data_IF_949189307456
#
_entry.id   IF_949189307456
#
_cell.length_a   1.000
_cell.length_b   1.000
_cell.length_c   1.000
_cell.angle_alpha   90.00
_cell.angle_beta   90.00
_cell.angle_gamma   90.00
#
_symmetry.space_group_name_H-M   'P 1'
#
loop_
_entity.id
_entity.type
_entity.pdbx_description
1 polymer ?
#
# COMPACT_ATOMS: atom_id res chain seq x y z
N UNK A 1 6.20 4.74 -8.43
CA UNK A 1 6.44 6.36 -8.26
C UNK A 1 5.35 6.81 -7.30
N UNK A 2 3.98 6.52 -7.65
CA UNK A 2 2.22 7.14 -7.57
C UNK A 2 2.65 6.85 -5.76
N UNK A 3 2.85 5.69 -5.45
CA UNK A 3 2.76 5.22 -4.43
C UNK A 3 3.70 5.95 -3.44
N UNK A 4 5.04 6.02 -3.48
CA UNK A 4 5.72 7.63 -3.05
C UNK A 4 5.65 8.63 -3.13
N UNK A 5 4.71 9.19 -4.07
CA UNK A 5 4.17 10.39 -4.01
C UNK A 5 3.12 10.64 -2.69
N UNK A 6 2.28 9.83 -2.76
CA UNK A 6 1.02 9.72 -2.00
C UNK A 6 1.60 9.56 -0.49
N UNK A 7 2.73 8.73 -0.42
CA UNK A 7 2.99 8.86 0.99
C UNK A 7 4.16 9.81 1.72
N UNK A 8 4.08 10.28 0.24
CA UNK A 8 5.01 11.85 0.93
C UNK A 8 3.66 12.99 1.38
N UNK A 9 3.11 12.82 0.77
CA UNK A 9 2.08 13.97 0.94
C UNK A 9 1.34 13.66 2.33
N UNK A 10 0.99 12.46 2.94
CA UNK A 10 0.80 12.19 3.98
C UNK A 10 1.32 12.68 5.11
N UNK A 11 2.65 11.77 4.90
CA UNK A 11 3.75 12.53 5.71
C UNK A 11 4.07 13.75 5.76
N UNK A 12 4.02 14.26 5.05
CA UNK A 12 3.85 16.15 5.50
C UNK A 12 2.71 16.81 6.42
N UNK A 13 1.76 15.91 6.00
CA UNK A 13 0.57 16.58 6.64
C UNK A 13 1.13 15.82 8.20
N UNK A 14 0.85 14.43 8.21
CA UNK A 14 1.52 14.06 9.91
C UNK A 14 2.46 15.13 10.53
N UNK A 15 3.17 14.94 9.71
CA UNK A 15 4.87 15.90 10.49
C UNK A 15 4.36 17.65 10.96
N UNK A 16 3.44 18.09 10.01
CA UNK A 16 2.64 19.66 10.43
C UNK A 16 1.81 18.93 11.86
N UNK A 17 1.01 18.28 11.50
CA UNK A 17 0.05 17.87 13.02
C UNK A 17 0.88 17.26 14.30
N UNK A 18 1.75 16.60 14.07
CA UNK A 18 2.75 16.20 15.46
C UNK A 18 3.89 17.68 15.54
N UNK A 19 3.70 19.09 15.12
CA UNK A 19 4.28 19.56 14.95
C UNK A 19 5.95 19.26 15.02
N UNK A 20 6.03 18.60 14.23
CA UNK A 20 7.60 18.11 13.99
C UNK A 20 8.03 18.26 12.58
N UNK A 21 8.15 19.54 12.26
CA UNK A 21 8.70 19.82 10.74
C UNK A 21 10.12 20.05 10.47
N UNK A 22 11.27 19.81 11.47
CA UNK A 22 12.41 20.02 11.54
C UNK A 22 13.19 18.58 10.55
N UNK A 23 13.94 18.85 9.25
CA UNK A 23 14.73 18.09 8.90
C UNK A 23 13.55 17.40 7.72
N UNK A 24 12.27 17.50 7.83
CA UNK A 24 11.19 16.92 7.24
C UNK A 24 10.29 18.06 6.06
N UNK A 25 11.19 19.04 5.25
CA UNK A 25 10.83 19.58 4.17
C UNK A 25 10.90 19.35 3.04
N UNK A 26 12.13 18.03 2.94
CA UNK A 26 12.46 17.34 1.72
C UNK A 26 11.56 16.85 0.80
N UNK A 27 10.07 16.26 1.81
CA UNK A 27 8.62 16.06 1.25
C UNK A 27 8.54 17.05 -0.12
N UNK A 28 8.25 18.51 0.16
CA UNK A 28 8.08 19.10 -0.64
C UNK A 28 8.73 19.05 -1.87
N UNK A 29 10.15 19.17 -2.04
CA UNK A 29 10.91 19.00 -3.04
C UNK A 29 10.27 17.78 -3.86
N UNK A 30 10.41 16.51 -3.19
CA UNK A 30 10.31 14.93 -3.54
C UNK A 30 8.82 14.86 -4.12
N UNK A 31 7.74 15.65 -3.92
CA UNK A 31 6.23 15.90 -4.16
C UNK A 31 6.37 16.52 -5.62
N UNK A 32 7.01 17.47 -5.69
CA UNK A 32 7.09 18.00 -6.95
C UNK A 32 8.28 17.78 -7.71
N UNK A 33 9.08 17.40 -7.92
CA UNK A 33 9.63 16.37 -8.68
C UNK A 33 9.06 15.12 -8.93
N UNK A 34 8.13 14.24 -7.65
CA UNK A 34 7.46 13.22 -8.58
C UNK A 34 6.10 13.98 -9.20
N UNK A 35 5.63 14.81 -9.17
CA UNK A 35 4.40 15.16 -9.72
C UNK A 35 4.59 15.23 -11.72
N UNK A 36 6.33 15.59 -11.74
CA UNK A 36 6.74 15.52 -13.13
C UNK A 36 6.68 14.47 -14.36
N UNK A 37 6.08 12.92 -13.39
CA UNK A 37 6.32 11.92 -13.84
C UNK A 37 5.49 10.69 -13.60
N UNK A 38 4.60 11.37 -12.60
CA UNK A 38 3.24 10.63 -12.07
C UNK A 38 1.60 11.09 -12.99
N UNK A 39 1.52 10.02 -13.26
CA UNK A 39 -0.07 10.70 -13.54
C UNK A 39 -1.56 10.43 -12.93
N UNK A 40 -2.12 11.77 -12.51
CA UNK A 40 -2.58 11.97 -11.76
C UNK A 40 -3.89 11.58 -12.77
N UNK A 41 -4.74 10.35 -12.64
CA UNK A 41 -5.53 9.81 -12.87
C UNK A 41 -6.74 8.97 -12.25
N UNK A 42 -7.83 8.32 -12.42
CA UNK A 42 -8.65 7.46 -11.54
C UNK A 42 -7.85 6.15 -10.97
N UNK A 43 -6.76 5.75 -11.53
CA UNK A 43 -6.02 4.97 -11.03
C UNK A 43 -5.41 5.13 -9.76
N UNK A 44 -4.57 6.55 -9.97
CA UNK A 44 -4.07 7.71 -8.25
C UNK A 44 -4.96 7.62 -7.92
N UNK A 45 -6.22 8.04 -8.35
CA UNK A 45 -6.94 8.63 -7.30
C UNK A 45 -7.46 7.24 -6.39
N UNK A 46 -8.24 6.02 -6.77
CA UNK A 46 -7.79 4.79 -6.05
C UNK A 46 -6.92 4.58 -5.31
N UNK A 47 -5.88 4.91 -5.58
CA UNK A 47 -4.55 3.90 -4.96
C UNK A 47 -4.46 5.54 -3.68
N UNK A 48 -4.56 6.60 -3.42
CA UNK A 48 -4.48 7.41 -2.63
C UNK A 48 -5.82 7.10 -1.63
N UNK A 49 -6.89 6.63 -1.63
CA UNK A 49 -7.77 6.00 -0.99
C UNK A 49 -7.17 4.76 -0.19
N UNK A 50 -6.81 3.67 -0.68
CA UNK A 50 -5.92 2.43 -0.47
C UNK A 50 -4.92 3.00 0.08
N UNK A 51 -4.28 4.08 0.44
CA UNK A 51 -3.34 4.18 1.38
C UNK A 51 -3.64 4.40 2.51
N UNK A 52 -4.70 5.69 2.26
CA UNK A 52 -5.35 6.14 3.71
C UNK A 52 -5.62 5.68 4.43
N UNK A 53 -6.61 4.33 3.62
CA UNK A 53 -7.14 3.29 5.04
C UNK A 53 -5.80 2.19 5.48
N UNK A 54 -4.58 1.91 4.67
CA UNK A 54 -3.37 0.97 4.70
C UNK A 54 -3.40 1.95 6.47
N UNK A 55 -2.71 3.05 6.25
CA UNK A 55 -2.35 4.32 7.28
C UNK A 55 -3.14 4.35 8.33
N UNK A 56 -4.41 3.69 8.80
CA UNK A 56 -4.96 4.66 9.84
C UNK A 56 -4.94 3.45 10.63
N UNK A 57 -4.47 2.43 10.58
CA UNK A 57 -3.68 1.44 11.55
C UNK A 57 -2.55 1.71 12.31
N UNK A 58 -2.01 3.02 11.89
CA UNK A 58 -0.57 3.33 12.30
C UNK A 58 -1.09 4.96 13.42
N UNK A 59 -0.84 4.64 14.54
CA UNK A 59 -1.37 5.92 15.59
C UNK A 59 -0.78 7.32 15.39
N UNK A 60 0.80 7.56 14.46
CA UNK A 60 1.26 8.69 14.24
C UNK A 60 0.67 8.96 12.78
N UNK A 61 -0.31 8.59 12.02
CA UNK A 61 -0.62 8.93 10.92
C UNK A 61 -1.76 9.48 11.15
N UNK A 62 -1.25 10.94 11.48
CA UNK A 62 -2.79 11.36 12.19
C UNK A 62 -3.65 11.76 10.50
N UNK A 63 -2.80 12.29 10.12
CA UNK A 63 -3.32 12.92 8.51
C UNK A 63 -3.83 11.81 7.62
N UNK A 64 -4.16 10.48 8.17
CA UNK A 64 -4.79 9.41 7.13
C UNK A 64 -6.23 9.65 7.71
N UNK A 65 -6.97 9.45 8.60
CA UNK A 65 -8.18 9.51 9.73
C UNK A 65 -8.85 10.13 9.17
N UNK A 66 -10.18 9.56 9.33
CA UNK A 66 -11.49 9.78 9.14
C UNK A 66 -12.19 11.51 9.42
N UNK A 67 -11.35 12.38 10.14
CA UNK A 67 -11.75 13.82 10.21
C UNK A 67 -10.83 14.58 9.60
N UNK A 68 -9.67 13.82 9.27
CA UNK A 68 -8.36 14.77 8.60
C UNK A 68 -8.87 15.33 7.34
N UNK A 69 -8.33 16.39 6.57
CA UNK A 69 -8.86 17.29 5.61
C UNK A 69 -7.62 17.23 5.27
N UNK A 70 -7.14 16.38 3.84
CA UNK A 70 -5.92 16.51 3.26
C UNK A 70 -5.46 17.86 2.45
N UNK A 71 -6.70 18.33 1.73
CA UNK A 71 -6.01 19.82 1.21
C UNK A 71 -6.20 20.30 1.79
N UNK A 72 -7.32 20.64 3.24
CA UNK A 72 -7.24 21.78 3.49
C UNK A 72 -5.93 22.10 4.47
N UNK A 73 -4.92 20.54 5.24
CA UNK A 73 -3.86 20.96 5.79
C UNK A 73 -3.10 21.15 4.62
N UNK A 74 -2.73 20.93 3.77
CA UNK A 74 -1.60 20.87 2.43
C UNK A 74 -2.01 22.90 2.11
N UNK A 75 -3.25 23.01 2.48
CA UNK A 75 -3.59 24.82 1.72
C UNK A 75 -2.73 25.43 3.31
N UNK A 76 -3.07 25.13 4.61
CA UNK A 76 -2.52 25.42 5.85
C UNK A 76 -0.95 25.39 5.67
N UNK A 77 -0.36 24.33 5.20
CA UNK A 77 1.18 24.54 5.04
C UNK A 77 1.55 25.45 3.83
N UNK A 78 0.82 25.70 2.98
CA UNK A 78 1.18 27.02 2.13
C UNK A 78 0.83 28.06 2.59
N UNK A 79 -0.07 28.34 3.23
CA UNK A 79 -0.56 29.79 4.14
C UNK A 79 0.25 30.35 5.25
N UNK A 80 0.67 29.01 6.06
CA UNK A 80 1.62 29.64 7.32
C UNK A 80 3.27 29.40 6.71
N UNK A 81 3.63 28.91 5.31
CA UNK A 81 4.84 28.97 5.33
C UNK A 81 5.53 27.54 6.23
N UNK A 82 4.84 27.19 6.88
CA UNK A 82 5.52 26.40 7.88
C UNK A 82 6.95 25.38 8.02
N UNK A 83 7.08 25.37 6.48
CA UNK A 83 8.57 24.09 6.09
C UNK A 83 9.45 24.92 5.82
N UNK A 84 9.20 26.41 5.09
CA UNK A 84 10.04 27.51 4.52
C UNK A 84 11.43 27.31 5.15
N UNK A 85 11.64 27.40 6.50
CA UNK A 85 12.84 28.14 7.38
C UNK A 85 13.48 26.62 7.31
N UNK A 86 13.08 25.70 7.66
CA UNK A 86 13.74 24.38 7.26
C UNK A 86 14.04 23.80 5.89
N UNK A 87 13.47 24.01 4.87
CA UNK A 87 13.59 23.74 3.84
C UNK A 87 15.20 24.73 3.11
N UNK A 88 15.18 26.26 3.51
CA UNK A 88 16.12 27.20 2.94
C UNK A 88 17.16 26.55 3.95
N UNK A 89 17.62 26.05 4.96
CA UNK A 89 18.59 25.53 5.96
C UNK A 89 19.16 24.23 5.57
N UNK A 90 17.90 23.10 4.96
CA UNK A 90 18.64 21.94 4.90
C UNK A 90 17.89 21.74 4.09
N UNK A 91 16.96 21.45 3.47
CA UNK A 91 16.65 20.59 1.94
C UNK A 91 17.78 21.56 1.12
N UNK A 92 17.73 22.87 1.04
CA UNK A 92 18.56 23.30 -0.65
C UNK A 92 19.60 22.68 -0.33
N UNK A 93 20.80 22.67 0.83
CA UNK A 93 21.70 22.07 0.92
C UNK A 93 22.38 20.89 0.44
N UNK A 94 21.44 20.07 0.48
CA UNK A 94 20.91 19.00 0.06
C UNK A 94 21.08 18.54 -1.46
N UNK A 95 20.12 19.28 -2.19
CA UNK A 95 19.93 19.07 -3.74
C UNK A 95 20.99 18.77 -4.55
N UNK A 96 20.87 18.41 -5.66
CA UNK A 96 22.02 18.30 -6.48
C UNK A 96 21.32 19.32 -7.48
N UNK A 97 19.83 19.35 -7.93
CA UNK A 97 19.55 20.37 -8.81
C UNK A 97 18.88 21.39 -8.10
N UNK A 98 19.11 22.57 -8.21
CA UNK A 98 18.56 23.86 -7.25
C UNK A 98 17.62 24.20 -7.80
N UNK A 99 16.25 23.86 -6.71
CA UNK A 99 15.07 24.02 -6.71
C UNK A 99 14.51 25.17 -5.32
N UNK A 100 14.27 26.00 -5.68
CA UNK A 100 14.26 27.13 -4.11
C UNK A 100 12.79 26.72 -3.93
N UNK A 101 11.79 27.34 -2.52
CA UNK A 101 11.04 27.06 -1.63
C UNK A 101 10.09 27.41 -2.27
N UNK A 102 9.65 28.14 -3.52
CA UNK A 102 8.67 29.05 -3.72
C UNK A 102 8.27 28.18 -4.91
N UNK A 103 9.37 27.77 -6.02
CA UNK A 103 9.12 26.47 -6.54
C UNK A 103 8.44 25.58 -6.03
N UNK A 104 9.01 25.32 -5.08
CA UNK A 104 8.67 23.47 -4.73
C UNK A 104 7.36 23.54 -4.17
N UNK A 105 6.73 24.72 -3.76
CA UNK A 105 5.42 24.88 -3.22
C UNK A 105 4.31 24.64 -3.94
N UNK A 106 4.59 24.79 -5.15
CA UNK A 106 3.92 25.11 -6.20
C UNK A 106 3.70 23.30 -6.53
N UNK A 107 4.30 22.87 -6.07
CA UNK A 107 3.77 21.15 -6.24
C UNK A 107 2.87 20.67 -5.34
N UNK A 108 2.88 21.30 -4.26
CA UNK A 108 1.64 21.34 -2.70
C UNK A 108 0.20 21.69 -3.91
N UNK A 109 0.43 23.00 -4.00
CA UNK A 109 -0.87 23.64 -5.20
C UNK A 109 -1.22 22.44 -5.96
N UNK A 110 -0.47 22.12 -7.08
CA UNK A 110 -0.89 21.30 -8.15
C UNK A 110 -1.63 19.82 -7.68
N UNK A 111 -1.33 19.33 -6.23
CA UNK A 111 -2.33 18.09 -5.63
C UNK A 111 -3.57 18.86 -5.34
N UNK A 112 -3.24 19.74 -4.26
CA UNK A 112 -4.80 20.39 -4.23
C UNK A 112 -6.20 20.67 -5.10
N UNK A 113 -5.21 21.00 -6.38
CA UNK A 113 -5.91 21.65 -7.42
C UNK A 113 -6.31 20.57 -8.49
N UNK A 114 -5.86 19.44 -8.44
CA UNK A 114 -6.22 18.23 -8.69
C UNK A 114 -7.14 17.11 -8.60
N UNK A 115 -7.73 17.84 -7.11
CA UNK A 115 -8.56 17.03 -6.38
C UNK A 115 -8.11 15.51 -5.82
N UNK A 116 -7.07 14.73 -6.01
CA UNK A 116 -6.85 13.21 -5.95
C UNK A 116 -6.80 13.22 -4.41
N UNK A 117 -6.77 14.06 -3.72
CA UNK A 117 -6.76 13.60 -2.26
C UNK A 117 -7.73 14.38 -1.58
N UNK A 118 -8.81 14.77 -2.37
CA UNK A 118 -10.43 15.13 -1.78
C UNK A 118 -11.67 13.80 -1.46
N UNK A 119 -12.28 14.05 -0.44
CA UNK A 119 -13.17 12.94 -0.33
C UNK A 119 -13.53 12.24 -1.76
N UNK A 120 -13.83 10.97 -1.67
CA UNK A 120 -14.58 10.36 -2.71
C UNK A 120 -15.67 9.07 -2.24
N UNK A 121 -17.08 10.01 -2.29
CA UNK A 121 -18.13 9.17 -0.86
C UNK A 121 -18.31 8.24 -2.21
N UNK A 122 -18.38 7.98 -3.81
CA UNK A 122 -18.32 6.95 -4.64
C UNK A 122 -17.72 6.05 -4.30
N UNK A 123 -16.39 6.10 -4.16
CA UNK A 123 -15.49 5.26 -3.68
C UNK A 123 -15.47 4.67 -2.22
N UNK A 124 -15.27 5.05 -1.53
CA UNK A 124 -16.25 4.90 -0.16
C UNK A 124 -17.07 4.04 0.06
N UNK A 125 -18.46 4.37 -0.84
CA UNK A 125 -19.59 3.79 -0.59
C UNK A 125 -19.84 2.41 -1.63
N UNK A 126 -18.81 2.40 -2.10
CA UNK A 126 -18.57 1.35 -3.64
C UNK A 126 -16.95 0.12 -3.43
N UNK A 127 -16.37 0.68 -2.30
CA UNK A 127 -15.24 -0.37 -1.92
C UNK A 127 -15.50 -0.64 -0.26
N UNK A 128 -15.26 -2.24 -0.43
CA UNK A 128 -15.11 -3.48 0.84
C UNK A 128 -13.73 -3.59 1.33
N UNK A 129 -13.43 -2.62 2.72
CA UNK A 129 -11.66 -3.52 2.79
C UNK A 129 -11.96 -4.78 3.68
N UNK A 130 -11.42 -5.54 3.20
CA UNK A 130 -11.45 -6.97 3.97
C UNK A 130 -9.90 -7.30 4.12
N UNK A 131 -9.54 -7.20 5.42
CA UNK A 131 -8.36 -7.79 6.23
C UNK A 131 -8.69 -9.63 6.13
N UNK A 132 -7.05 -10.08 5.53
CA UNK A 132 -7.04 -11.54 5.68
C UNK A 132 -5.65 -11.72 6.39
N UNK A 133 -5.36 -12.69 7.29
CA UNK A 133 -4.03 -13.37 7.37
C UNK A 133 -3.07 -13.46 6.37
N UNK A 134 -2.01 -13.11 6.64
CA UNK A 134 -0.54 -13.06 5.93
C UNK A 134 -0.30 -14.75 4.93
N UNK A 135 -0.41 -15.56 6.00
CA UNK A 135 -0.77 -16.97 6.12
C UNK A 135 -1.79 -17.32 5.37
N UNK A 136 -2.90 -17.08 4.67
CA UNK A 136 -3.55 -16.86 3.34
C UNK A 136 -3.08 -16.86 2.28
N UNK A 137 -1.55 -16.49 2.10
CA UNK A 137 -0.64 -16.04 0.71
C UNK A 137 -0.22 -17.32 0.66
N UNK A 138 -0.42 -17.80 -0.90
CA UNK A 138 0.70 -18.77 -1.09
C UNK A 138 1.78 -18.55 -2.48
N UNK A 139 1.15 -17.73 -3.40
CA UNK A 139 2.30 -16.87 -4.50
C UNK A 139 1.57 -15.84 -4.39
N UNK A 140 3.07 -14.90 -4.79
CA UNK A 140 2.75 -13.57 -5.79
C UNK A 140 2.88 -13.34 -7.36
N UNK A 141 2.26 -13.35 -7.65
CA UNK A 141 2.23 -13.27 -9.14
C UNK A 141 2.40 -11.45 -9.71
N UNK A 142 3.25 -11.29 -10.86
CA UNK A 142 2.60 -9.64 -11.70
C UNK A 142 1.32 -8.96 -11.41
N UNK A 143 0.33 -9.56 -12.22
CA UNK A 143 -0.73 -9.37 -12.19
C UNK A 143 -1.78 -9.49 -10.61
N UNK A 144 -1.56 -10.81 -10.07
CA UNK A 144 -2.57 -10.87 -8.81
C UNK A 144 -1.55 -11.96 -7.46
N UNK A 145 -2.08 -11.79 -6.37
CA UNK A 145 -2.32 -12.64 -5.46
C UNK A 145 -3.07 -13.50 -5.56
N UNK A 146 -2.40 -14.74 -4.82
CA UNK A 146 -3.07 -16.25 -4.92
C UNK A 146 -2.95 -16.30 -3.66
N UNK A 147 -4.09 -16.97 -2.76
CA UNK A 147 -4.51 -17.31 -1.31
C UNK A 147 -5.56 -18.52 -1.04
N UNK A 148 -5.23 -18.69 -0.29
CA UNK A 148 -6.40 -19.90 0.36
C UNK A 148 -7.22 -19.51 0.88
N UNK A 149 -8.17 -20.18 1.25
CA UNK A 149 -9.49 -20.07 2.32
C UNK A 149 -9.03 -20.68 3.49
N UNK A 150 -9.58 -19.87 4.32
CA UNK A 150 -9.23 -20.57 6.14
C UNK A 150 -9.70 -22.37 5.82
N UNK A 151 -8.97 -23.31 6.36
CA UNK A 151 -8.59 -24.90 6.77
C UNK A 151 -9.61 -25.05 7.18
N UNK A 152 -10.30 -24.72 8.29
CA UNK A 152 -11.44 -25.09 9.51
C UNK A 152 -12.91 -24.67 8.63
N UNK A 153 -12.65 -23.58 7.14
CA UNK A 153 -14.35 -23.05 7.30
C UNK A 153 -14.80 -23.89 5.47
N UNK A 154 -16.07 -23.98 5.46
CA UNK A 154 -16.99 -24.38 4.32
C UNK A 154 -15.95 -24.50 3.13
N UNK A 155 -15.21 -23.94 2.43
CA UNK A 155 -14.62 -23.54 1.03
C UNK A 155 -12.67 -24.06 1.64
N UNK A 156 -12.45 -24.35 2.62
CA UNK A 156 -10.79 -24.74 3.08
C UNK A 156 -10.05 -25.48 2.00
N UNK A 157 -10.82 -26.10 1.43
CA UNK A 157 -9.60 -26.49 -0.11
C UNK A 157 -9.54 -26.20 -0.78
N UNK A 158 -9.99 -24.71 -1.17
CA UNK A 158 -10.15 -23.75 -2.13
C UNK A 158 -9.23 -22.39 -1.94
N UNK A 159 -9.15 -22.14 -2.99
CA UNK A 159 -8.12 -20.86 -3.14
C UNK A 159 -8.89 -19.60 -4.08
N UNK A 160 -8.22 -18.50 -3.85
CA UNK A 160 -8.86 -17.41 -4.63
C UNK A 160 -7.72 -16.56 -5.08
N UNK A 161 -8.44 -16.11 -5.76
CA UNK A 161 -7.09 -14.85 -6.49
C UNK A 161 -7.73 -13.60 -6.57
N UNK A 162 -7.03 -12.27 -5.93
CA UNK A 162 -7.00 -11.34 -6.05
C UNK A 162 -6.01 -10.75 -6.76
N UNK A 163 -6.95 -9.98 -8.08
CA UNK A 163 -5.95 -8.65 -8.89
C UNK A 163 -5.07 -7.38 -8.07
N UNK A 164 -3.56 -7.12 -8.33
CA UNK A 164 -2.75 -6.67 -7.55
C UNK A 164 -3.22 -5.42 -7.28
N UNK A 165 -4.29 -4.57 -8.07
CA UNK A 165 -4.97 -3.34 -8.25
C UNK A 165 -5.69 -3.52 -7.11
N UNK A 166 -6.28 -4.50 -6.16
CA UNK A 166 -6.71 -4.18 -4.99
C UNK A 166 -6.33 -4.61 -4.17
N UNK A 167 -4.60 -5.18 -3.64
CA UNK A 167 -3.89 -5.62 -2.75
C UNK A 167 -3.58 -4.46 -2.24
N UNK A 168 -3.52 -4.15 -0.85
CA UNK A 168 -2.25 -3.71 -0.06
C UNK A 168 -1.61 -4.84 0.77
N UNK A 169 -0.58 -3.95 1.02
CA UNK A 169 0.23 -5.01 2.12
C UNK A 169 0.26 -4.10 3.65
N UNK A 170 0.35 -4.00 4.68
CA UNK A 170 -0.01 -3.38 5.94
C UNK A 170 1.83 -3.82 5.79
N UNK A 171 2.92 -2.63 6.54
CA UNK A 171 3.82 -3.06 6.60
C UNK A 171 4.53 -3.60 8.00
N UNK A 172 3.20 -4.04 8.88
CA UNK A 172 3.81 -5.31 9.32
C UNK A 172 3.94 -6.67 8.95
N UNK A 173 3.48 -6.93 7.98
CA UNK A 173 3.30 -8.02 6.86
C UNK A 173 2.64 -8.92 7.57
N UNK A 174 1.57 -9.11 8.58
CA UNK A 174 0.68 -9.82 9.22
C UNK A 174 -0.56 -10.00 8.84
N UNK A 175 -1.28 -9.00 7.92
CA UNK A 175 -2.28 -9.12 7.23
C UNK A 175 -1.81 -8.47 5.78
N UNK A 176 -2.93 -9.07 5.09
CA UNK A 176 -3.02 -8.93 3.36
C UNK A 176 -4.18 -7.72 3.75
N UNK A 177 -4.52 -6.52 2.73
CA UNK A 177 -5.55 -5.86 2.94
C UNK A 177 -5.99 -5.81 1.12
N UNK A 178 -7.43 -6.19 1.01
CA UNK A 178 -8.32 -5.99 -0.28
C UNK A 178 -9.19 -4.95 0.08
N UNK A 179 -9.41 -3.60 -0.74
CA UNK A 179 -10.22 -3.12 -1.49
C UNK A 179 -10.67 -3.29 -2.37
N UNK A 180 -12.08 -4.46 -2.31
CA UNK A 180 -12.95 -4.63 -3.47
C UNK A 180 -14.11 -3.88 -3.66
N UNK A 181 -14.67 -3.62 -4.78
CA UNK A 181 -15.41 -2.86 -5.66
C UNK A 181 -16.57 -4.04 -4.42
N UNK A 182 -18.05 -3.48 -4.27
CA UNK A 182 -19.11 -4.16 -3.74
C UNK A 182 -19.59 -4.87 -4.71
N UNK A 183 -19.92 -5.09 -6.07
CA UNK A 183 -20.44 -5.27 -6.91
C UNK A 183 -18.97 -6.45 -7.52
N UNK A 184 -17.82 -6.95 -7.00
CA UNK A 184 -16.90 -7.97 -7.37
C UNK A 184 -17.38 -9.09 -6.94
N UNK A 185 -17.16 -10.41 -7.39
CA UNK A 185 -17.65 -11.65 -7.50
C UNK A 185 -15.98 -12.14 -6.94
N UNK A 186 -15.53 -13.00 -5.49
CA UNK A 186 -14.22 -13.47 -5.52
C UNK A 186 -14.97 -14.96 -5.97
N UNK A 187 -13.78 -15.44 -7.37
CA UNK A 187 -13.70 -16.67 -7.70
C UNK A 187 -13.15 -17.50 -7.04
N UNK A 188 -13.78 -18.72 -6.29
CA UNK A 188 -12.56 -19.99 -5.64
C UNK A 188 -12.78 -20.81 -6.38
N UNK A 189 -11.91 -21.59 -6.87
CA UNK A 189 -11.26 -22.52 -7.21
C UNK A 189 -10.83 -23.52 -6.18
N UNK A 190 -11.34 -25.04 -6.58
CA UNK A 190 -11.17 -26.23 -5.42
C UNK A 190 -9.67 -26.73 -6.26
N UNK A 191 -9.03 -26.90 -5.52
CA UNK A 191 -7.31 -27.72 -6.04
C UNK A 191 -7.58 -28.85 -6.39
N UNK A 192 -8.86 -29.66 -5.58
CA UNK A 192 -8.76 -31.51 -6.06
C UNK A 192 -9.78 -31.32 -7.25
N UNK A 193 -10.94 -31.03 -6.95
CA UNK A 193 -12.08 -30.99 -7.77
C UNK A 193 -12.20 -30.48 -9.33
N UNK A 194 -11.34 -29.35 -9.15
CA UNK A 194 -11.59 -28.07 -9.76
C UNK A 194 -12.86 -27.46 -9.99
N UNK A 195 -13.63 -27.41 -8.53
CA UNK A 195 -15.33 -27.04 -8.75
C UNK A 195 -14.74 -25.61 -8.39
N UNK A 196 -15.41 -24.46 -9.05
CA UNK A 196 -15.19 -23.25 -9.10
C UNK A 196 -16.70 -22.78 -8.77
N UNK A 197 -16.99 -21.73 -7.26
CA UNK A 197 -17.84 -20.88 -6.57
C UNK A 197 -17.73 -19.86 -6.45
N UNK A 198 -18.14 -18.64 -7.22
CA UNK A 198 -18.41 -17.34 -7.21
C UNK A 198 -18.79 -16.76 -5.33
N UNK A 199 -18.38 -16.29 -5.10
CA UNK A 199 -18.77 -15.27 -3.92
C UNK A 199 -18.96 -13.59 -3.68
N UNK A 200 -19.94 -13.19 -3.60
CA UNK A 200 -20.18 -12.00 -3.30
C UNK A 200 -18.87 -11.36 -2.56
N UNK A 201 -18.24 -9.98 -2.08
CA UNK A 201 -17.51 -9.00 -1.56
C UNK A 201 -18.10 -9.89 -0.18
N UNK A 202 -19.65 -9.18 0.34
CA UNK A 202 -20.10 -10.00 1.43
C UNK A 202 -19.98 -11.13 2.16
N UNK A 203 -20.46 -12.27 0.85
CA UNK A 203 -20.27 -13.68 1.82
C UNK A 203 -18.47 -13.63 1.70
N UNK A 204 -17.76 -13.48 0.95
CA UNK A 204 -16.16 -13.59 1.17
C UNK A 204 -15.71 -13.49 2.26
N UNK A 205 -16.07 -11.77 3.17
CA UNK A 205 -15.45 -10.77 3.96
C UNK A 205 -15.86 -12.33 5.46
N UNK A 206 -17.57 -12.54 5.21
CA UNK A 206 -17.83 -12.91 6.57
C UNK A 206 -16.82 -14.78 6.75
N UNK A 207 -16.33 -15.35 5.30
CA UNK A 207 -15.50 -16.23 5.61
C UNK A 207 -14.87 -16.43 5.89
N UNK A 208 -13.91 -15.07 6.41
CA UNK A 208 -12.15 -14.45 6.42
C UNK A 208 -12.19 -13.46 7.60
N UNK A 209 -13.42 -13.41 8.40
CA UNK A 209 -13.19 -12.60 9.33
C UNK A 209 -13.00 -13.42 10.51
N UNK A 210 -12.20 -12.62 11.18
CA UNK A 210 -11.81 -13.09 12.90
C UNK A 210 -11.13 -14.38 12.51
N UNK A 211 -10.27 -14.59 11.49
CA UNK A 211 -9.04 -15.34 10.91
C UNK A 211 -7.82 -15.14 11.07
N UNK A 212 -7.46 -15.71 12.02
CA UNK A 212 -5.68 -15.73 12.47
C UNK A 212 -4.78 -16.91 11.75
N UNK A 213 -3.64 -16.28 11.39
CA UNK A 213 -2.43 -17.33 11.25
C UNK A 213 -3.08 -18.85 11.26
N UNK A 214 -3.59 -19.19 12.50
CA UNK A 214 -4.01 -20.69 13.00
C UNK A 214 -5.03 -21.10 11.81
N UNK A 215 -5.97 -20.30 11.49
CA UNK A 215 -7.00 -20.95 10.61
C UNK A 215 -6.55 -21.19 9.13
N UNK A 216 -5.02 -20.70 9.33
CA UNK A 216 -4.38 -21.51 7.70
C UNK A 216 -3.45 -22.28 8.09
N UNK A 217 -3.41 -22.97 9.01
CA UNK A 217 -2.51 -23.99 8.75
C UNK A 217 -0.93 -23.56 8.13
N UNK A 218 -0.27 -24.24 8.44
CA UNK A 218 1.16 -24.70 7.65
C UNK A 218 1.20 -23.56 6.33
N UNK A 219 2.62 -22.95 6.46
CA UNK A 219 2.72 -22.62 5.02
C UNK A 219 3.27 -23.54 4.03
N UNK A 220 1.95 -23.91 2.59
CA UNK A 220 2.54 -24.85 1.88
C UNK A 220 3.53 -24.35 1.06
N UNK A 221 4.71 -24.76 0.99
CA UNK A 221 5.78 -24.66 0.61
C UNK A 221 5.75 -25.45 -1.15
N UNK A 222 5.09 -24.86 -2.27
CA UNK A 222 5.23 -25.47 -3.21
C UNK A 222 6.50 -26.12 -4.21
N UNK A 223 6.34 -27.85 -4.78
CA UNK A 223 7.19 -27.92 -5.09
C UNK A 223 8.61 -27.41 -6.74
N UNK A 224 7.35 -26.57 -7.28
CA UNK A 224 8.05 -25.52 -8.22
C UNK A 224 8.94 -24.06 -7.33
N UNK A 225 9.02 -23.92 -5.83
CA UNK A 225 10.00 -22.80 -5.44
C UNK A 225 11.47 -23.86 -4.78
N UNK A 226 11.08 -25.12 -4.41
CA UNK A 226 12.47 -25.98 -4.22
C UNK A 226 13.23 -26.45 -5.53
N UNK A 227 12.82 -26.12 -6.25
CA UNK A 227 13.73 -26.19 -8.02
C UNK A 227 14.10 -24.88 -8.35
N UNK A 228 14.13 -23.76 -7.69
CA UNK A 228 15.39 -22.76 -7.94
C UNK A 228 16.31 -22.70 -7.19
N UNK A 229 16.20 -23.14 -5.86
CA UNK A 229 17.36 -23.16 -5.11
C UNK A 229 18.67 -23.99 -5.48
N UNK A 230 18.19 -25.20 -6.02
CA UNK A 230 19.09 -26.32 -6.52
C UNK A 230 20.67 -26.19 -7.34
N UNK A 231 20.47 -24.63 -7.38
CA UNK A 231 22.25 -24.32 -8.33
C UNK A 231 23.41 -23.65 -6.99
N UNK A 232 23.12 -24.14 -5.87
CA UNK A 232 24.40 -24.10 -5.19
C UNK A 232 25.37 -24.92 -4.83
N UNK A 233 25.70 -25.94 -5.41
CA UNK A 233 26.94 -26.65 -4.44
C UNK A 233 27.66 -27.29 -5.99
N UNK A 234 29.59 -26.99 -5.82
CA UNK A 234 30.33 -26.68 -4.75
C UNK A 234 31.49 -26.64 -5.72
N UNK A 235 32.19 -25.59 -4.67
CA UNK A 235 34.00 -25.58 -5.18
C UNK A 235 35.00 -26.44 -3.72
N UNK A 236 34.87 -27.40 -3.80
CA UNK A 236 35.36 -28.10 -2.96
C UNK A 236 37.25 -27.47 -3.16
N UNK A 237 37.76 -26.96 -2.80
CA UNK A 237 39.38 -26.57 -2.96
C UNK A 237 39.94 -27.66 -2.16
N UNK A 238 40.31 -29.06 -2.50
CA UNK A 238 41.59 -30.00 -2.44
C UNK A 238 42.47 -29.36 -2.31
N UNK A 239 43.40 -29.22 -1.16
CA UNK A 239 44.38 -28.85 -0.71
C UNK A 239 44.47 -30.80 -0.18
N UNK A 240 45.90 -31.60 -1.33
CA UNK A 240 46.41 -32.81 -0.23
C UNK A 240 48.01 -32.26 -0.27
N UNK A 241 48.25 -32.63 0.90
CA UNK A 241 49.84 -32.93 1.41
C UNK A 241 50.29 -33.62 0.84
N UNK A 242 51.99 -33.95 0.17
CA UNK A 242 52.56 -35.05 -0.03
C UNK A 242 53.62 -34.47 -0.31
#
# INVERSE_FOLDING_TARGET
MERTLVDKVFALCDYMLSDDMKKHSRHIYDIYQLLGRVELNDDFRALVHRVREDRKYHSLCISAQDDADVPALLKRVIETGCYKKDYEEHTRTMLYAPCDYEEAITGLKKIIDSGMFGKDEEYEKNTVHISVSSAAKIASYKEYRLCKMPENGKYGDYTYKIPNKYVSINRSEKAIVFHLPKDYVVELRNGRTNQTVGLTVTEFAAEVEDKDESAYGAKIIRPSQIASDGNTHKKETGVNSK
#
